data_IF_657721953900
#
_entry.id   IF_657721953900
#
_cell.length_a   1.000
_cell.length_b   1.000
_cell.length_c   1.000
_cell.angle_alpha   90.00
_cell.angle_beta   90.00
_cell.angle_gamma   90.00
#
_symmetry.space_group_name_H-M   'P 1'
#
loop_
_entity.id
_entity.type
_entity.pdbx_description
1 polymer ?
2 non-polymer ?
3 water ?
#
# COMPACT_ATOMS: atom_id res chain seq x y z
N UNK A 4 8.95 2.89 -24.33
CA UNK A 4 9.88 1.88 -23.71
C UNK A 4 9.19 1.07 -22.62
N UNK A 5 9.54 -0.21 -22.56
CA UNK A 5 9.04 -1.14 -21.53
C UNK A 5 9.36 -0.60 -20.14
N UNK A 6 8.33 -0.54 -19.32
CA UNK A 6 8.43 -0.05 -17.96
C UNK A 6 8.69 -1.21 -17.01
N UNK A 7 9.44 -0.95 -15.94
CA UNK A 7 9.71 -1.94 -14.90
C UNK A 7 8.43 -2.21 -14.10
N UNK A 8 8.15 -3.47 -13.82
CA UNK A 8 7.08 -3.81 -12.86
C UNK A 8 7.56 -3.54 -11.43
N UNK A 9 6.63 -3.13 -10.56
CA UNK A 9 6.93 -2.92 -9.14
C UNK A 9 6.84 -4.31 -8.47
N UNK A 10 7.86 -5.12 -8.76
CA UNK A 10 7.89 -6.54 -8.38
C UNK A 10 9.34 -6.97 -8.43
N UNK A 11 9.76 -7.70 -7.39
CA UNK A 11 11.16 -8.13 -7.30
C UNK A 11 11.18 -9.54 -6.74
N UNK A 12 12.12 -10.35 -7.20
CA UNK A 12 12.33 -11.65 -6.60
C UNK A 12 13.72 -11.71 -6.01
N UNK A 13 13.78 -12.04 -4.73
CA UNK A 13 15.04 -12.27 -4.05
C UNK A 13 14.95 -13.64 -3.41
N UNK A 14 15.94 -14.48 -3.72
CA UNK A 14 15.92 -15.87 -3.29
C UNK A 14 14.59 -16.52 -3.73
N UNK A 15 13.78 -16.97 -2.78
CA UNK A 15 12.54 -17.69 -3.12
C UNK A 15 11.30 -16.88 -2.74
N UNK A 16 11.45 -15.56 -2.75
CA UNK A 16 10.33 -14.68 -2.41
C UNK A 16 10.15 -13.55 -3.42
N UNK A 17 8.91 -13.40 -3.88
CA UNK A 17 8.53 -12.34 -4.80
C UNK A 17 7.75 -11.32 -4.01
N UNK A 18 8.15 -10.05 -4.13
CA UNK A 18 7.48 -9.01 -3.38
C UNK A 18 7.17 -7.85 -4.30
N UNK A 19 5.96 -7.31 -4.18
CA UNK A 19 5.59 -6.21 -5.07
C UNK A 19 4.26 -5.58 -4.72
N UNK A 20 3.81 -4.72 -5.61
CA UNK A 20 2.56 -3.98 -5.44
C UNK A 20 1.64 -4.28 -6.63
N UNK A 21 0.40 -4.64 -6.32
CA UNK A 21 -0.59 -5.08 -7.31
C UNK A 21 -1.77 -4.13 -7.35
N UNK A 22 -2.34 -3.97 -8.54
CA UNK A 22 -3.70 -3.37 -8.64
C UNK A 22 -4.69 -4.43 -9.03
N UNK A 23 -5.80 -4.49 -8.30
CA UNK A 23 -6.86 -5.47 -8.51
C UNK A 23 -8.16 -4.79 -8.91
N UNK A 24 -8.79 -5.33 -9.94
CA UNK A 24 -10.01 -4.75 -10.48
C UNK A 24 -11.19 -5.56 -9.98
N UNK A 25 -11.91 -4.99 -9.01
CA UNK A 25 -13.13 -5.61 -8.51
C UNK A 25 -14.28 -5.01 -9.29
N UNK A 26 -14.54 -5.60 -10.45
CA UNK A 26 -15.61 -5.16 -11.34
C UNK A 26 -16.95 -5.77 -10.89
N UNK A 27 -17.84 -4.90 -10.44
CA UNK A 27 -19.12 -5.34 -9.89
C UNK A 27 -20.23 -4.72 -10.71
N UNK A 28 -21.09 -5.58 -11.27
CA UNK A 28 -22.24 -5.14 -12.07
C UNK A 28 -23.44 -6.04 -11.77
N UNK A 29 -24.61 -5.40 -11.64
CA UNK A 29 -25.85 -6.15 -11.35
C UNK A 29 -25.66 -7.10 -10.16
N UNK A 30 -24.98 -6.61 -9.13
CA UNK A 30 -24.76 -7.32 -7.87
C UNK A 30 -23.83 -8.55 -8.01
N UNK A 31 -22.99 -8.53 -9.04
CA UNK A 31 -22.10 -9.66 -9.34
C UNK A 31 -20.68 -9.19 -9.59
N UNK A 32 -19.72 -10.02 -9.18
CA UNK A 32 -18.31 -9.72 -9.37
C UNK A 32 -17.77 -10.50 -10.56
N UNK A 33 -17.05 -9.80 -11.45
CA UNK A 33 -16.43 -10.46 -12.60
C UNK A 33 -15.15 -11.15 -12.13
N UNK A 34 -15.11 -12.47 -12.25
CA UNK A 34 -13.93 -13.26 -11.87
C UNK A 34 -13.46 -14.14 -13.01
N UNK A 35 -12.24 -14.66 -12.89
CA UNK A 35 -11.75 -15.60 -13.88
C UNK A 35 -11.36 -16.94 -13.24
N UNK A 36 -11.50 -18.01 -14.01
CA UNK A 36 -11.28 -19.37 -13.52
C UNK A 36 -10.05 -20.02 -14.15
N UNK A 37 -9.27 -20.73 -13.35
CA UNK A 37 -8.15 -21.50 -13.85
C UNK A 37 -7.83 -22.62 -12.89
N UNK A 38 -7.90 -23.85 -13.41
CA UNK A 38 -7.62 -25.07 -12.65
C UNK A 38 -8.36 -25.10 -11.31
N UNK A 39 -9.68 -24.99 -11.39
CA UNK A 39 -10.55 -25.08 -10.22
C UNK A 39 -10.67 -23.83 -9.36
N UNK A 40 -9.66 -22.96 -9.41
CA UNK A 40 -9.67 -21.76 -8.55
C UNK A 40 -10.12 -20.52 -9.31
N UNK A 41 -10.61 -19.54 -8.57
CA UNK A 41 -11.06 -18.30 -9.16
C UNK A 41 -10.18 -17.14 -8.75
N UNK A 42 -9.94 -16.24 -9.69
CA UNK A 42 -9.04 -15.11 -9.50
C UNK A 42 -9.68 -13.82 -9.93
N UNK A 43 -9.11 -12.73 -9.45
CA UNK A 43 -9.51 -11.40 -9.85
C UNK A 43 -8.70 -10.91 -11.07
N UNK A 44 -9.29 -9.99 -11.81
CA UNK A 44 -8.57 -9.22 -12.83
C UNK A 44 -7.57 -8.30 -12.15
N UNK A 45 -6.35 -8.22 -12.68
CA UNK A 45 -5.34 -7.34 -12.12
C UNK A 45 -3.91 -7.80 -12.34
N UNK A 46 -2.99 -7.08 -11.74
CA UNK A 46 -1.56 -7.39 -11.94
C UNK A 46 -0.67 -6.34 -11.31
N UNK A 47 0.63 -6.52 -11.49
CA UNK A 47 1.62 -5.62 -10.89
C UNK A 47 1.46 -4.20 -11.41
N UNK A 48 1.50 -3.23 -10.50
CA UNK A 48 1.65 -1.84 -10.97
C UNK A 48 3.06 -1.65 -11.53
N UNK A 49 3.23 -0.63 -12.37
CA UNK A 49 4.57 -0.35 -12.89
C UNK A 49 5.29 0.64 -11.96
N UNK A 50 6.61 0.58 -11.96
CA UNK A 50 7.35 1.58 -11.22
C UNK A 50 7.02 2.96 -11.80
N UNK A 51 6.71 3.91 -10.91
CA UNK A 51 6.32 5.29 -11.25
C UNK A 51 4.91 5.44 -11.82
N UNK A 52 4.10 4.38 -11.72
CA UNK A 52 2.69 4.41 -12.16
C UNK A 52 1.75 4.49 -10.93
N UNK A 53 0.68 5.27 -11.05
CA UNK A 53 -0.31 5.34 -9.96
C UNK A 53 -1.11 4.05 -9.96
N UNK A 54 -1.65 3.66 -8.81
CA UNK A 54 -2.43 2.43 -8.75
C UNK A 54 -3.70 2.54 -9.59
N UNK A 55 -4.26 3.76 -9.69
CA UNK A 55 -5.43 4.00 -10.56
C UNK A 55 -5.09 3.70 -12.03
N UNK A 56 -3.97 4.26 -12.49
CA UNK A 56 -3.54 4.04 -13.87
C UNK A 56 -3.22 2.57 -14.09
N UNK A 57 -2.63 1.91 -13.08
CA UNK A 57 -2.34 0.49 -13.17
C UNK A 57 -3.59 -0.34 -13.35
N UNK A 58 -4.62 -0.08 -12.55
CA UNK A 58 -5.82 -0.91 -12.63
C UNK A 58 -6.51 -0.74 -13.98
N UNK A 59 -6.50 0.49 -14.49
CA UNK A 59 -7.12 0.75 -15.79
C UNK A 59 -6.32 0.04 -16.86
N UNK A 60 -4.99 0.09 -16.75
CA UNK A 60 -4.12 -0.59 -17.73
C UNK A 60 -4.31 -2.11 -17.70
N UNK A 61 -4.43 -2.66 -16.49
CA UNK A 61 -4.63 -4.10 -16.31
C UNK A 61 -5.93 -4.55 -16.95
N UNK A 62 -6.99 -3.75 -16.78
CA UNK A 62 -8.26 -4.05 -17.41
C UNK A 62 -8.13 -4.00 -18.94
N UNK A 63 -7.43 -2.99 -19.45
CA UNK A 63 -7.16 -2.89 -20.90
C UNK A 63 -6.40 -4.13 -21.39
N UNK A 64 -5.35 -4.52 -20.67
CA UNK A 64 -4.52 -5.65 -21.09
C UNK A 64 -5.31 -6.97 -21.05
N UNK A 65 -6.02 -7.20 -19.95
CA UNK A 65 -6.63 -8.52 -19.72
C UNK A 65 -8.01 -8.68 -20.31
N UNK A 66 -8.78 -7.59 -20.33
CA UNK A 66 -10.16 -7.63 -20.86
C UNK A 66 -10.36 -6.94 -22.21
N UNK A 67 -9.43 -6.06 -22.58
CA UNK A 67 -9.48 -5.36 -23.87
C UNK A 67 -10.53 -4.27 -23.94
N UNK A 68 -10.90 -3.73 -22.77
CA UNK A 68 -11.93 -2.71 -22.68
C UNK A 68 -11.45 -1.48 -21.89
N UNK A 69 -12.06 -0.34 -22.18
CA UNK A 69 -11.82 0.90 -21.47
C UNK A 69 -12.52 0.88 -20.13
N UNK A 70 -11.92 1.55 -19.15
CA UNK A 70 -12.45 1.57 -17.79
C UNK A 70 -11.93 2.76 -17.01
N UNK A 71 -12.61 3.06 -15.90
CA UNK A 71 -12.11 4.02 -14.91
C UNK A 71 -11.86 3.34 -13.57
N UNK A 72 -10.90 3.85 -12.80
CA UNK A 72 -10.52 3.16 -11.56
C UNK A 72 -11.65 3.02 -10.54
N UNK A 73 -12.48 4.04 -10.40
CA UNK A 73 -13.57 4.02 -9.40
C UNK A 73 -13.01 4.08 -7.98
N UNK A 74 -13.84 3.68 -7.01
CA UNK A 74 -13.53 3.76 -5.56
C UNK A 74 -12.44 2.77 -5.15
N UNK A 75 -11.44 3.22 -4.40
CA UNK A 75 -10.53 2.28 -3.75
C UNK A 75 -11.25 1.62 -2.55
N UNK A 76 -11.43 0.30 -2.60
CA UNK A 76 -12.16 -0.44 -1.57
C UNK A 76 -11.22 -0.94 -0.48
N UNK A 77 -10.10 -1.52 -0.89
CA UNK A 77 -9.17 -2.15 0.04
C UNK A 77 -7.73 -1.85 -0.29
N UNK A 78 -6.92 -1.70 0.77
CA UNK A 78 -5.47 -1.80 0.67
C UNK A 78 -5.09 -3.02 1.48
N UNK A 79 -4.50 -3.99 0.80
CA UNK A 79 -4.32 -5.35 1.35
C UNK A 79 -2.85 -5.68 1.48
N UNK A 80 -2.44 -6.19 2.63
CA UNK A 80 -1.13 -6.82 2.77
C UNK A 80 -1.38 -8.31 2.67
N UNK A 81 -0.79 -8.94 1.67
CA UNK A 81 -1.12 -10.33 1.35
C UNK A 81 0.15 -11.19 1.27
N UNK A 82 0.23 -12.25 2.08
CA UNK A 82 1.32 -13.22 1.97
C UNK A 82 0.69 -14.54 1.56
N UNK A 83 1.28 -15.21 0.59
CA UNK A 83 0.81 -16.52 0.19
C UNK A 83 1.91 -17.31 -0.50
N UNK A 84 1.66 -18.60 -0.67
CA UNK A 84 2.56 -19.52 -1.36
C UNK A 84 1.93 -20.02 -2.66
N UNK A 85 2.70 -20.03 -3.74
CA UNK A 85 2.31 -20.75 -4.95
C UNK A 85 3.47 -21.58 -5.46
N UNK A 86 3.25 -22.89 -5.59
CA UNK A 86 4.26 -23.83 -6.11
C UNK A 86 5.61 -23.67 -5.40
N UNK A 87 5.55 -23.47 -4.08
CA UNK A 87 6.75 -23.38 -3.25
C UNK A 87 7.45 -22.04 -3.22
N UNK A 88 6.92 -21.06 -3.96
CA UNK A 88 7.46 -19.71 -3.95
C UNK A 88 6.61 -18.85 -3.03
N UNK A 89 7.26 -18.08 -2.16
CA UNK A 89 6.56 -17.14 -1.29
C UNK A 89 6.29 -15.82 -2.02
N UNK A 90 5.11 -15.26 -1.77
CA UNK A 90 4.74 -13.95 -2.31
C UNK A 90 4.33 -13.03 -1.19
N UNK A 91 4.74 -11.77 -1.31
CA UNK A 91 4.32 -10.74 -0.39
C UNK A 91 3.92 -9.53 -1.23
N UNK A 92 2.61 -9.29 -1.30
CA UNK A 92 2.03 -8.18 -2.08
C UNK A 92 1.45 -7.12 -1.19
N UNK A 93 1.55 -5.88 -1.64
CA UNK A 93 0.59 -4.84 -1.21
C UNK A 93 -0.36 -4.72 -2.39
N UNK A 94 -1.67 -4.79 -2.13
CA UNK A 94 -2.65 -4.77 -3.23
C UNK A 94 -3.64 -3.65 -3.07
N UNK A 95 -3.95 -2.98 -4.16
CA UNK A 95 -4.94 -1.92 -4.16
C UNK A 95 -6.14 -2.43 -4.93
N UNK A 96 -7.26 -2.59 -4.23
CA UNK A 96 -8.45 -3.21 -4.82
C UNK A 96 -9.43 -2.11 -5.16
N UNK A 97 -9.70 -1.93 -6.45
CA UNK A 97 -10.59 -0.86 -6.96
C UNK A 97 -11.92 -1.36 -7.45
N UNK A 98 -12.99 -0.63 -7.12
CA UNK A 98 -14.33 -0.96 -7.63
C UNK A 98 -14.45 -0.31 -9.02
N UNK A 99 -13.80 -0.95 -9.99
CA UNK A 99 -13.64 -0.37 -11.33
C UNK A 99 -15.00 -0.16 -12.03
N UNK A 100 -15.09 0.93 -12.80
CA UNK A 100 -16.23 1.18 -13.67
C UNK A 100 -15.82 0.91 -15.12
N UNK A 101 -16.40 -0.13 -15.72
CA UNK A 101 -16.15 -0.39 -17.14
C UNK A 101 -16.88 0.64 -18.00
N UNK A 102 -16.23 1.05 -19.09
CA UNK A 102 -16.83 2.02 -20.01
C UNK A 102 -17.34 1.35 -21.28
N UNK A 103 -17.16 0.03 -21.34
CA UNK A 103 -17.67 -0.85 -22.41
C UNK A 103 -18.14 -2.16 -21.76
N UNK A 104 -18.90 -2.98 -22.49
CA UNK A 104 -19.30 -4.30 -22.01
C UNK A 104 -18.09 -5.18 -21.74
N UNK A 105 -18.14 -5.97 -20.67
CA UNK A 105 -17.09 -6.97 -20.39
C UNK A 105 -17.17 -8.14 -21.38
N UNK A 106 -16.01 -8.65 -21.83
CA UNK A 106 -15.97 -9.86 -22.65
C UNK A 106 -16.18 -11.15 -21.85
N UNK A 107 -16.39 -12.25 -22.57
CA UNK A 107 -16.61 -13.57 -21.96
C UNK A 107 -15.31 -14.23 -21.50
N UNK A 108 -14.19 -13.69 -21.97
CA UNK A 108 -12.87 -14.29 -21.71
C UNK A 108 -11.83 -13.23 -21.37
N UNK A 109 -10.83 -13.60 -20.56
CA UNK A 109 -9.67 -12.73 -20.30
C UNK A 109 -8.43 -13.40 -20.86
N UNK A 110 -7.39 -12.61 -21.10
CA UNK A 110 -6.12 -13.19 -21.51
C UNK A 110 -5.04 -12.57 -20.66
N UNK A 111 -4.08 -13.40 -20.25
CA UNK A 111 -2.89 -12.92 -19.58
C UNK A 111 -1.75 -13.82 -20.03
N UNK A 112 -0.63 -13.19 -20.42
CA UNK A 112 0.53 -13.90 -20.97
C UNK A 112 0.14 -14.85 -22.10
N UNK A 113 -0.87 -14.44 -22.86
CA UNK A 113 -1.34 -15.15 -24.07
C UNK A 113 -2.01 -16.48 -23.76
N UNK A 114 -2.47 -16.62 -22.52
CA UNK A 114 -3.26 -17.76 -22.11
C UNK A 114 -4.64 -17.25 -21.76
N UNK A 115 -5.65 -17.84 -22.38
CA UNK A 115 -7.03 -17.40 -22.16
C UNK A 115 -7.73 -18.18 -21.06
N UNK A 116 -8.57 -17.48 -20.32
CA UNK A 116 -9.36 -18.06 -19.25
C UNK A 116 -10.79 -17.52 -19.38
N UNK A 117 -11.79 -18.34 -19.05
CA UNK A 117 -13.15 -17.82 -19.11
C UNK A 117 -13.39 -16.87 -17.96
N UNK A 118 -14.25 -15.87 -18.17
CA UNK A 118 -14.70 -15.02 -17.07
C UNK A 118 -16.17 -15.26 -16.75
N UNK A 119 -16.52 -15.07 -15.50
CA UNK A 119 -17.88 -15.27 -15.07
C UNK A 119 -18.25 -14.18 -14.09
N UNK A 120 -19.52 -13.78 -14.13
CA UNK A 120 -20.09 -12.82 -13.21
C UNK A 120 -20.75 -13.60 -12.08
N UNK A 121 -20.24 -13.46 -10.84
CA UNK A 121 -20.80 -14.21 -9.72
C UNK A 121 -21.43 -13.32 -8.64
N UNK A 122 -22.63 -13.69 -8.17
CA UNK A 122 -23.31 -12.89 -7.16
C UNK A 122 -22.45 -12.67 -5.90
N UNK A 123 -22.46 -11.44 -5.39
CA UNK A 123 -21.61 -11.11 -4.24
C UNK A 123 -21.86 -12.01 -3.03
N UNK A 124 -23.11 -12.46 -2.85
CA UNK A 124 -23.48 -13.28 -1.70
C UNK A 124 -23.09 -14.74 -1.90
N UNK A 125 -22.54 -15.04 -3.07
CA UNK A 125 -22.13 -16.40 -3.45
C UNK A 125 -20.62 -16.53 -3.63
N UNK A 126 -19.87 -15.47 -3.30
CA UNK A 126 -18.40 -15.52 -3.34
C UNK A 126 -17.86 -16.58 -2.39
N UNK A 127 -18.55 -16.77 -1.27
CA UNK A 127 -18.16 -17.79 -0.31
C UNK A 127 -18.41 -19.21 -0.86
N UNK A 128 -18.99 -19.30 -2.07
CA UNK A 128 -19.29 -20.60 -2.68
C UNK A 128 -18.42 -20.96 -3.90
N UNK A 129 -17.34 -20.20 -4.07
CA UNK A 129 -16.27 -20.49 -5.04
C UNK A 129 -14.87 -20.47 -4.35
N UNK A 130 -13.89 -21.17 -4.91
CA UNK A 130 -12.52 -21.13 -4.41
C UNK A 130 -11.83 -19.86 -4.93
N UNK A 131 -12.28 -18.72 -4.43
CA UNK A 131 -11.76 -17.42 -4.81
C UNK A 131 -10.49 -17.08 -4.03
N UNK A 132 -9.50 -16.55 -4.73
CA UNK A 132 -8.34 -15.96 -4.06
C UNK A 132 -8.15 -14.53 -4.57
N UNK A 133 -7.79 -13.62 -3.67
CA UNK A 133 -7.54 -13.88 -2.25
C UNK A 133 -8.75 -13.79 -1.32
N UNK A 134 -8.73 -14.40 -0.14
CA UNK A 134 -9.70 -15.40 0.22
C UNK A 134 -10.52 -14.39 1.09
N UNK A 135 -9.85 -13.30 1.52
CA UNK A 135 -10.52 -12.23 2.30
C UNK A 135 -11.74 -11.65 1.58
N UNK A 136 -11.72 -11.65 0.25
CA UNK A 136 -12.84 -11.09 -0.52
C UNK A 136 -14.17 -11.78 -0.25
N UNK A 137 -14.12 -13.08 0.05
CA UNK A 137 -15.33 -13.88 0.19
C UNK A 137 -16.27 -13.31 1.25
N UNK A 138 -15.68 -12.72 2.29
CA UNK A 138 -16.41 -12.09 3.38
C UNK A 138 -16.38 -10.55 3.26
N UNK A 139 -15.22 -10.00 2.91
CA UNK A 139 -15.04 -8.55 2.96
C UNK A 139 -15.82 -7.81 1.90
N UNK A 140 -15.94 -8.39 0.71
CA UNK A 140 -16.62 -7.69 -0.37
C UNK A 140 -18.14 -7.55 -0.14
N UNK A 141 -18.85 -8.67 0.14
CA UNK A 141 -20.28 -8.49 0.42
C UNK A 141 -20.56 -7.67 1.67
N UNK A 142 -19.62 -7.64 2.62
CA UNK A 142 -19.74 -6.84 3.84
C UNK A 142 -19.34 -5.38 3.68
N UNK A 143 -18.82 -5.00 2.51
CA UNK A 143 -18.20 -3.67 2.34
C UNK A 143 -19.23 -2.56 2.56
N UNK A 144 -18.82 -1.50 3.26
CA UNK A 144 -19.75 -0.46 3.70
C UNK A 144 -19.48 0.94 3.10
N UNK A 145 -18.68 1.01 2.04
CA UNK A 145 -18.41 2.28 1.38
C UNK A 145 -17.17 3.02 1.86
N UNK A 146 -16.46 2.45 2.84
CA UNK A 146 -15.24 3.11 3.34
C UNK A 146 -14.02 2.26 3.10
N UNK A 147 -12.96 2.92 2.65
CA UNK A 147 -11.66 2.30 2.47
C UNK A 147 -11.26 1.48 3.69
N UNK A 148 -10.88 0.21 3.46
CA UNK A 148 -10.49 -0.70 4.54
C UNK A 148 -9.10 -1.27 4.35
N UNK A 149 -8.38 -1.43 5.46
CA UNK A 149 -7.05 -2.05 5.46
C UNK A 149 -7.20 -3.52 5.80
N UNK A 150 -6.68 -4.39 4.93
CA UNK A 150 -6.69 -5.82 5.19
C UNK A 150 -5.28 -6.19 5.61
N UNK A 151 -5.14 -6.64 6.86
CA UNK A 151 -3.81 -6.84 7.47
C UNK A 151 -3.35 -8.28 7.43
N UNK A 152 -2.05 -8.50 7.65
CA UNK A 152 -1.53 -9.87 7.76
C UNK A 152 -1.86 -10.47 9.14
N UNK A 153 -2.12 -11.77 9.20
CA UNK A 153 -2.43 -12.43 10.48
C UNK A 153 -1.20 -12.54 11.39
N UNK B 3 23.00 -13.56 4.64
CA UNK B 3 22.48 -14.39 5.76
C UNK B 3 22.15 -13.53 6.98
N UNK B 4 20.93 -13.68 7.49
CA UNK B 4 20.51 -13.00 8.75
C UNK B 4 20.44 -11.47 8.80
N UNK B 5 20.68 -10.83 7.67
CA UNK B 5 20.06 -9.55 7.44
C UNK B 5 18.83 -9.73 6.55
N UNK B 6 17.67 -9.50 7.13
CA UNK B 6 16.44 -9.75 6.45
C UNK B 6 16.33 -8.80 5.23
N UNK B 7 15.73 -9.29 4.13
CA UNK B 7 15.55 -8.48 2.93
C UNK B 7 14.55 -7.35 3.19
N UNK B 8 14.92 -6.10 2.84
CA UNK B 8 13.99 -4.98 2.90
C UNK B 8 13.10 -4.97 1.66
N UNK B 9 11.88 -4.46 1.82
CA UNK B 9 10.94 -4.30 0.72
C UNK B 9 11.31 -3.00 -0.02
N UNK B 10 12.44 -3.05 -0.73
CA UNK B 10 12.96 -1.88 -1.41
C UNK B 10 13.91 -2.41 -2.47
N UNK B 11 13.82 -1.85 -3.66
CA UNK B 11 14.67 -2.27 -4.78
C UNK B 11 15.22 -1.06 -5.53
N UNK B 12 16.48 -1.11 -5.96
CA UNK B 12 16.99 -0.12 -6.86
C UNK B 12 17.38 -0.77 -8.21
N UNK B 13 16.82 -0.25 -9.30
CA UNK B 13 17.16 -0.72 -10.64
C UNK B 13 17.58 0.50 -11.44
N UNK B 14 18.82 0.48 -11.95
CA UNK B 14 19.41 1.63 -12.62
C UNK B 14 19.17 2.94 -11.85
N UNK B 15 18.35 3.83 -12.41
CA UNK B 15 18.06 5.09 -11.74
C UNK B 15 16.62 5.18 -11.24
N UNK B 16 16.10 4.03 -10.78
CA UNK B 16 14.78 3.97 -10.14
C UNK B 16 14.89 3.21 -8.80
N UNK B 17 14.22 3.73 -7.78
CA UNK B 17 14.08 3.06 -6.49
C UNK B 17 12.59 2.90 -6.19
N UNK B 18 12.21 1.77 -5.62
CA UNK B 18 10.80 1.54 -5.33
C UNK B 18 10.64 0.60 -4.17
N UNK B 19 9.69 0.92 -3.29
CA UNK B 19 9.49 0.04 -2.14
C UNK B 19 8.32 0.45 -1.29
N UNK B 20 8.23 -0.17 -0.13
CA UNK B 20 7.13 0.05 0.79
C UNK B 20 7.70 0.47 2.14
N UNK B 21 7.07 1.49 2.75
CA UNK B 21 7.56 2.10 3.98
C UNK B 21 6.49 2.19 5.04
N UNK B 22 6.91 2.19 6.30
CA UNK B 22 6.01 2.48 7.43
C UNK B 22 6.48 3.74 8.11
N UNK B 23 5.53 4.57 8.50
CA UNK B 23 5.82 5.88 9.11
C UNK B 23 5.07 5.99 10.43
N UNK B 24 5.76 6.50 11.45
CA UNK B 24 5.17 6.69 12.77
C UNK B 24 4.75 8.14 12.94
N UNK B 25 3.44 8.35 13.04
CA UNK B 25 2.89 9.65 13.40
C UNK B 25 2.54 9.60 14.88
N UNK B 26 3.49 10.04 15.69
CA UNK B 26 3.37 9.96 17.14
C UNK B 26 2.80 11.27 17.64
N UNK B 27 1.57 11.20 18.16
CA UNK B 27 0.87 12.41 18.62
C UNK B 27 0.58 12.28 20.10
N UNK B 28 1.11 13.23 20.88
CA UNK B 28 0.87 13.32 22.32
C UNK B 28 0.68 14.77 22.67
N UNK B 29 -0.30 15.04 23.53
CA UNK B 29 -0.59 16.41 23.96
C UNK B 29 -0.79 17.36 22.79
N UNK B 30 -1.49 16.87 21.77
CA UNK B 30 -1.87 17.66 20.59
C UNK B 30 -0.66 18.07 19.74
N UNK B 31 0.46 17.35 19.93
CA UNK B 31 1.70 17.66 19.21
C UNK B 31 2.24 16.44 18.50
N UNK B 32 2.82 16.65 17.31
CA UNK B 32 3.43 15.58 16.52
C UNK B 32 4.93 15.55 16.81
N UNK B 33 5.46 14.35 17.05
CA UNK B 33 6.90 14.15 17.30
C UNK B 33 7.60 14.17 15.95
N UNK B 34 8.53 15.12 15.80
CA UNK B 34 9.31 15.26 14.57
C UNK B 34 10.77 15.46 14.89
N UNK B 35 11.60 15.30 13.86
CA UNK B 35 13.01 15.54 13.97
C UNK B 35 13.43 16.59 12.94
N UNK B 36 14.35 17.48 13.31
CA UNK B 36 14.76 18.55 12.41
C UNK B 36 16.14 18.25 11.83
N UNK B 37 16.23 18.28 10.50
CA UNK B 37 17.50 18.08 9.81
C UNK B 37 17.56 18.96 8.58
N UNK B 38 18.62 19.76 8.50
CA UNK B 38 18.88 20.60 7.32
C UNK B 38 17.70 21.51 7.00
N UNK B 39 17.12 22.09 8.05
CA UNK B 39 16.08 23.11 7.92
C UNK B 39 14.68 22.54 7.76
N UNK B 40 14.60 21.22 7.65
CA UNK B 40 13.32 20.57 7.40
C UNK B 40 12.96 19.62 8.54
N UNK B 41 11.66 19.37 8.68
CA UNK B 41 11.16 18.47 9.71
C UNK B 41 10.68 17.15 9.11
N UNK B 42 11.01 16.04 9.78
CA UNK B 42 10.67 14.70 9.27
C UNK B 42 10.04 13.86 10.37
N UNK B 43 9.36 12.80 9.96
CA UNK B 43 8.78 11.85 10.89
C UNK B 43 9.62 10.58 10.91
N UNK B 44 9.42 9.77 11.94
CA UNK B 44 10.11 8.48 12.04
C UNK B 44 9.51 7.54 11.01
N UNK B 45 10.37 6.82 10.30
CA UNK B 45 9.92 5.84 9.31
C UNK B 45 11.05 5.14 8.60
N UNK B 46 10.69 4.13 7.82
CA UNK B 46 11.69 3.35 7.11
C UNK B 46 11.05 2.27 6.30
N UNK B 47 11.87 1.57 5.54
CA UNK B 47 11.38 0.46 4.72
C UNK B 47 10.84 -0.65 5.60
N UNK B 48 9.72 -1.23 5.19
CA UNK B 48 9.32 -2.51 5.81
C UNK B 48 10.23 -3.63 5.28
N UNK B 49 10.27 -4.75 6.01
CA UNK B 49 10.99 -5.93 5.54
C UNK B 49 10.07 -6.81 4.71
N UNK B 50 10.65 -7.58 3.80
CA UNK B 50 9.87 -8.58 3.09
C UNK B 50 9.29 -9.56 4.13
N UNK B 51 8.01 -9.90 3.94
CA UNK B 51 7.24 -10.78 4.82
C UNK B 51 6.91 -10.20 6.20
N UNK B 52 7.08 -8.89 6.35
CA UNK B 52 6.78 -8.22 7.62
C UNK B 52 5.52 -7.38 7.47
N UNK B 53 4.64 -7.43 8.47
CA UNK B 53 3.47 -6.55 8.46
C UNK B 53 3.91 -5.09 8.62
N UNK B 54 3.11 -4.17 8.08
CA UNK B 54 3.45 -2.76 8.24
C UNK B 54 3.33 -2.34 9.72
N UNK B 55 2.41 -2.99 10.45
CA UNK B 55 2.33 -2.78 11.92
C UNK B 55 3.63 -3.14 12.65
N UNK B 56 4.15 -4.33 12.36
CA UNK B 56 5.43 -4.75 12.99
C UNK B 56 6.56 -3.84 12.54
N UNK B 57 6.50 -3.38 11.29
CA UNK B 57 7.55 -2.52 10.76
C UNK B 57 7.57 -1.22 11.53
N UNK B 58 6.41 -0.61 11.74
CA UNK B 58 6.40 0.73 12.40
C UNK B 58 6.87 0.62 13.84
N UNK B 59 6.48 -0.44 14.52
CA UNK B 59 6.94 -0.70 15.90
C UNK B 59 8.44 -0.90 15.94
N UNK B 60 8.96 -1.68 15.00
CA UNK B 60 10.39 -1.93 14.89
C UNK B 60 11.16 -0.63 14.64
N UNK B 61 10.64 0.20 13.73
CA UNK B 61 11.33 1.45 13.44
C UNK B 61 11.33 2.40 14.62
N UNK B 62 10.23 2.45 15.38
CA UNK B 62 10.22 3.26 16.60
C UNK B 62 11.26 2.71 17.60
N UNK B 63 11.35 1.38 17.70
CA UNK B 63 12.35 0.76 18.57
C UNK B 63 13.76 1.16 18.15
N UNK B 64 14.03 1.13 16.84
CA UNK B 64 15.36 1.45 16.30
C UNK B 64 15.74 2.91 16.55
N UNK B 65 14.83 3.82 16.21
CA UNK B 65 15.14 5.26 16.18
C UNK B 65 14.97 5.94 17.53
N UNK B 66 13.97 5.49 18.30
CA UNK B 66 13.63 6.11 19.59
C UNK B 66 13.96 5.25 20.81
N UNK B 67 14.15 3.95 20.60
CA UNK B 67 14.56 3.07 21.69
C UNK B 67 13.51 2.76 22.72
N UNK B 68 12.24 2.89 22.34
CA UNK B 68 11.12 2.63 23.23
C UNK B 68 10.12 1.66 22.62
N UNK B 69 9.38 0.97 23.48
CA UNK B 69 8.30 0.08 23.07
C UNK B 69 7.10 0.88 22.62
N UNK B 70 6.37 0.32 21.66
CA UNK B 70 5.23 1.00 21.04
C UNK B 70 4.28 -0.01 20.43
N UNK B 71 3.06 0.44 20.15
CA UNK B 71 2.09 -0.32 19.38
C UNK B 71 1.69 0.49 18.16
N UNK B 72 1.34 -0.19 17.07
CA UNK B 72 1.13 0.52 15.79
C UNK B 72 -0.02 1.53 15.79
N UNK B 73 -1.09 1.23 16.51
CA UNK B 73 -2.26 2.15 16.54
C UNK B 73 -3.03 2.18 15.22
N UNK B 74 -3.79 3.24 15.01
CA UNK B 74 -4.66 3.35 13.82
C UNK B 74 -3.87 3.68 12.57
N UNK B 75 -4.16 2.97 11.48
CA UNK B 75 -3.60 3.36 10.19
C UNK B 75 -4.36 4.59 9.68
N UNK B 76 -3.64 5.70 9.53
CA UNK B 76 -4.23 6.96 9.10
C UNK B 76 -4.23 7.14 7.59
N UNK B 77 -3.09 6.83 6.96
CA UNK B 77 -2.91 7.11 5.54
C UNK B 77 -2.20 5.99 4.83
N UNK B 78 -2.61 5.73 3.59
CA UNK B 78 -1.81 4.94 2.69
C UNK B 78 -1.45 5.88 1.55
N UNK B 79 -0.15 6.09 1.39
CA UNK B 79 0.35 7.16 0.52
C UNK B 79 1.10 6.55 -0.68
N UNK B 80 0.80 7.03 -1.88
CA UNK B 80 1.62 6.71 -3.05
C UNK B 80 2.49 7.92 -3.27
N UNK B 81 3.80 7.79 -3.01
CA UNK B 81 4.71 8.94 -3.02
C UNK B 81 5.75 8.81 -4.16
N UNK B 82 5.80 9.79 -5.06
CA UNK B 82 6.70 9.74 -6.25
C UNK B 82 7.48 11.04 -6.32
N UNK B 83 8.79 10.94 -6.47
CA UNK B 83 9.64 12.13 -6.60
C UNK B 83 10.97 11.74 -7.19
N UNK B 84 11.75 12.73 -7.63
CA UNK B 84 13.07 12.53 -8.22
C UNK B 84 14.11 13.29 -7.41
N UNK B 85 15.27 12.67 -7.20
CA UNK B 85 16.44 13.36 -6.62
C UNK B 85 17.70 12.91 -7.37
N UNK B 86 18.45 13.89 -7.87
CA UNK B 86 19.72 13.60 -8.53
C UNK B 86 19.64 12.49 -9.58
N UNK B 87 18.60 12.54 -10.41
CA UNK B 87 18.47 11.66 -11.55
C UNK B 87 17.87 10.32 -11.26
N UNK B 88 17.50 10.10 -10.00
CA UNK B 88 16.88 8.86 -9.54
C UNK B 88 15.44 9.10 -9.15
N UNK B 89 14.53 8.27 -9.66
CA UNK B 89 13.15 8.34 -9.27
C UNK B 89 12.94 7.46 -8.04
N UNK B 90 12.09 7.93 -7.12
CA UNK B 90 11.71 7.20 -5.91
C UNK B 90 10.22 7.05 -5.91
N UNK B 91 9.81 5.81 -5.66
CA UNK B 91 8.40 5.49 -5.70
C UNK B 91 8.10 4.61 -4.50
N UNK B 92 7.47 5.18 -3.49
CA UNK B 92 7.12 4.36 -2.33
C UNK B 92 5.64 4.31 -2.05
N UNK B 93 5.20 3.16 -1.55
CA UNK B 93 3.88 3.06 -0.91
C UNK B 93 4.14 3.16 0.59
N UNK B 94 3.50 4.12 1.26
CA UNK B 94 3.77 4.40 2.67
C UNK B 94 2.54 4.21 3.54
N UNK B 95 2.74 3.54 4.67
CA UNK B 95 1.67 3.31 5.62
C UNK B 95 1.96 4.15 6.85
N UNK B 96 1.11 5.13 7.10
CA UNK B 96 1.31 6.10 8.19
C UNK B 96 0.41 5.72 9.36
N UNK B 97 1.02 5.35 10.49
CA UNK B 97 0.31 4.87 11.66
C UNK B 97 0.31 5.89 12.78
N UNK B 98 -0.83 6.05 13.45
CA UNK B 98 -0.88 6.85 14.68
C UNK B 98 -0.42 6.01 15.86
N UNK B 99 0.90 5.90 16.00
CA UNK B 99 1.55 5.01 16.95
C UNK B 99 1.30 5.41 18.41
N UNK B 100 1.14 4.39 19.26
CA UNK B 100 1.05 4.57 20.72
C UNK B 100 2.38 4.19 21.35
N UNK B 101 3.08 5.17 21.91
CA UNK B 101 4.30 4.86 22.68
C UNK B 101 3.92 4.25 24.04
N UNK B 102 4.67 3.25 24.49
CA UNK B 102 4.37 2.63 25.77
C UNK B 102 5.37 3.05 26.86
N UNK B 103 6.32 3.91 26.47
CA UNK B 103 7.27 4.53 27.38
C UNK B 103 7.47 5.98 26.96
N UNK B 104 8.05 6.78 27.86
CA UNK B 104 8.35 8.18 27.55
C UNK B 104 9.26 8.31 26.35
N UNK B 105 8.95 9.26 25.47
CA UNK B 105 9.82 9.57 24.35
C UNK B 105 11.10 10.21 24.85
N UNK B 106 12.26 9.82 24.28
CA UNK B 106 13.53 10.41 24.65
C UNK B 106 13.66 11.79 24.01
N UNK B 107 14.65 12.56 24.49
CA UNK B 107 14.88 13.91 23.98
C UNK B 107 15.56 13.92 22.60
N UNK B 108 16.19 12.79 22.24
CA UNK B 108 16.89 12.69 20.96
C UNK B 108 16.57 11.36 20.26
N UNK B 109 16.87 11.28 18.98
CA UNK B 109 16.81 10.00 18.28
C UNK B 109 17.97 9.87 17.29
N UNK B 110 18.14 8.68 16.72
CA UNK B 110 19.17 8.52 15.69
C UNK B 110 18.80 7.59 14.55
N UNK B 111 19.43 7.82 13.41
CA UNK B 111 19.25 7.02 12.19
C UNK B 111 20.57 6.92 11.44
N UNK B 112 21.01 5.68 11.19
CA UNK B 112 22.31 5.42 10.54
C UNK B 112 23.46 6.06 11.33
N UNK B 113 23.29 6.09 12.66
CA UNK B 113 24.29 6.60 13.63
C UNK B 113 24.41 8.12 13.66
N UNK B 114 23.56 8.78 12.89
CA UNK B 114 23.49 10.22 12.93
C UNK B 114 22.34 10.64 13.82
N UNK B 115 22.67 11.46 14.81
CA UNK B 115 21.73 11.89 15.84
C UNK B 115 21.01 13.18 15.42
N UNK B 116 19.71 13.26 15.69
CA UNK B 116 18.89 14.44 15.39
C UNK B 116 18.00 14.77 16.60
N UNK B 117 17.67 16.07 16.83
CA UNK B 117 16.86 16.44 18.01
C UNK B 117 15.39 16.06 17.89
N UNK B 118 14.73 15.72 19.00
CA UNK B 118 13.26 15.47 19.06
C UNK B 118 12.54 16.77 19.31
N UNK B 119 11.55 17.10 18.49
CA UNK B 119 10.73 18.26 18.76
C UNK B 119 9.28 17.86 18.66
N UNK B 120 8.44 18.50 19.48
CA UNK B 120 7.00 18.27 19.46
C UNK B 120 6.30 19.52 18.95
N UNK B 121 5.60 19.40 17.81
CA UNK B 121 5.01 20.57 17.15
C UNK B 121 3.48 20.44 17.18
N UNK B 122 2.80 21.51 17.58
CA UNK B 122 1.34 21.45 17.73
C UNK B 122 0.70 21.16 16.39
N UNK B 123 -0.36 20.36 16.41
CA UNK B 123 -1.00 19.92 15.18
C UNK B 123 -1.45 21.08 14.28
N UNK B 124 -1.92 22.15 14.89
CA UNK B 124 -2.41 23.29 14.15
C UNK B 124 -1.31 24.28 13.78
N UNK B 125 -0.07 23.97 14.17
CA UNK B 125 1.10 24.77 13.79
C UNK B 125 1.99 24.07 12.75
N UNK B 126 1.65 22.83 12.42
CA UNK B 126 2.42 22.09 11.41
C UNK B 126 2.44 22.87 10.09
N UNK B 127 1.36 23.61 9.84
CA UNK B 127 1.23 24.44 8.65
C UNK B 127 2.30 25.54 8.54
N UNK B 128 2.98 25.84 9.66
CA UNK B 128 3.98 26.91 9.72
C UNK B 128 5.43 26.41 9.77
N UNK B 129 5.63 25.10 9.56
CA UNK B 129 6.98 24.54 9.52
C UNK B 129 7.22 23.77 8.21
N UNK B 130 8.49 23.55 7.92
CA UNK B 130 8.91 22.84 6.72
C UNK B 130 8.88 21.33 6.93
N UNK B 131 7.68 20.79 7.10
CA UNK B 131 7.47 19.36 7.34
C UNK B 131 7.45 18.61 6.02
N UNK B 132 8.15 17.48 6.00
CA UNK B 132 8.14 16.54 4.87
C UNK B 132 7.69 15.16 5.43
N UNK B 133 6.73 14.46 4.75
CA UNK B 133 6.09 14.67 3.45
C UNK B 133 5.58 16.07 3.12
N UNK B 134 4.66 16.62 3.90
CA UNK B 134 4.14 17.93 3.54
C UNK B 134 2.62 17.91 3.47
N UNK B 135 2.06 16.88 2.83
CA UNK B 135 0.61 16.69 2.87
C UNK B 135 0.09 16.65 4.31
N UNK B 136 0.97 16.26 5.24
CA UNK B 136 0.64 16.11 6.65
C UNK B 136 0.25 17.43 7.31
N UNK B 137 0.75 18.53 6.76
CA UNK B 137 0.58 19.87 7.35
C UNK B 137 -0.91 20.20 7.56
N UNK B 138 -1.74 19.68 6.65
CA UNK B 138 -3.18 19.81 6.72
C UNK B 138 -3.87 18.50 6.98
N UNK B 139 -3.38 17.40 6.40
CA UNK B 139 -4.08 16.11 6.54
C UNK B 139 -4.13 15.64 7.98
N UNK B 140 -3.07 15.91 8.75
CA UNK B 140 -3.07 15.45 10.13
C UNK B 140 -4.06 16.25 10.99
N UNK B 141 -3.96 17.59 11.03
CA UNK B 141 -5.01 18.27 11.81
C UNK B 141 -6.45 18.07 11.29
N UNK B 142 -6.61 17.85 10.00
CA UNK B 142 -7.94 17.64 9.40
C UNK B 142 -8.43 16.20 9.51
N UNK B 143 -7.60 15.31 10.04
CA UNK B 143 -7.94 13.88 10.04
C UNK B 143 -9.23 13.65 10.83
N UNK B 144 -10.09 12.79 10.29
CA UNK B 144 -11.43 12.55 10.87
C UNK B 144 -11.65 11.12 11.35
N UNK B 145 -10.58 10.36 11.55
CA UNK B 145 -10.72 9.02 12.10
C UNK B 145 -10.89 7.92 11.06
N UNK B 146 -10.94 8.29 9.79
CA UNK B 146 -11.09 7.32 8.70
C UNK B 146 -9.82 7.22 7.85
N UNK B 147 -9.38 5.99 7.61
CA UNK B 147 -8.23 5.73 6.74
C UNK B 147 -8.40 6.46 5.40
N UNK B 148 -7.37 7.21 4.99
CA UNK B 148 -7.38 7.98 3.73
C UNK B 148 -6.28 7.52 2.76
N UNK B 149 -6.60 7.55 1.47
CA UNK B 149 -5.64 7.28 0.37
C UNK B 149 -5.07 8.60 -0.09
N UNK B 150 -3.75 8.72 -0.12
CA UNK B 150 -3.07 9.97 -0.48
C UNK B 150 -2.17 9.76 -1.69
N UNK B 151 -2.16 10.73 -2.60
CA UNK B 151 -1.14 10.77 -3.65
C UNK B 151 -0.26 11.95 -3.40
N UNK B 152 1.05 11.73 -3.38
CA UNK B 152 1.99 12.82 -3.25
C UNK B 152 2.96 12.72 -4.41
N UNK B 153 3.04 13.80 -5.19
CA UNK B 153 3.98 13.87 -6.32
C UNK B 153 4.73 15.19 -6.29
N UNK B 154 5.98 15.14 -6.72
CA UNK B 154 6.79 16.33 -6.83
C UNK B 154 6.19 17.28 -7.86
X LIG C 1 -6.37 -0.31 10.56
X LIG C 1 -7.06 0.35 9.36
X LIG C 1 -6.12 0.74 11.66
X LIG C 1 -7.29 -1.38 11.12
X LIG C 1 -5.09 -1.00 10.17
#
# INVERSE_FOLDING_TARGET
SNAMTQQDFRTKVDNTVFGVRATALIVQNHKLLVTKDKGKYYTIGGAIQVNESTEDAVVREVKEELGVKAQAGQLAFVVENRFEVDGVSYHNIEFHYLVDLLEDAPLTMQEDEKRQPCEWIDLDKLQNIQLVPVFLKTALPDWEGQLRHIHLEE
SNAMTQQDFRTKVDNTVFGVRATALIVQNHKLLVTKDKGKYYTIGGAIQVNESTEDAVVREVKEELGVKAQAGQLAFVVENRFEVDGVSYHNIEFHYLVDLLEDAPLTMQEDEKRQPCEWIDLDKLQNIQLVPVFLKTALPDWEGQLRHIHLEE
PO4 P O1 O2 O3 O4
#
